data_IF_362767774863
#
_entry.id   IF_362767774863
#
_cell.length_a   1.000
_cell.length_b   1.000
_cell.length_c   1.000
_cell.angle_alpha   90.00
_cell.angle_beta   90.00
_cell.angle_gamma   90.00
#
_symmetry.space_group_name_H-M   'P 1'
#
loop_
_entity.id
_entity.type
_entity.pdbx_description
1 polymer ?
#
# COMPACT_ATOMS: atom_id res chain seq x y z
N UNK A 1 30.40 0.45 20.73
CA UNK A 1 29.87 1.53 19.76
C UNK A 1 28.26 1.95 21.13
N UNK A 2 28.84 3.48 20.81
CA UNK A 2 27.79 4.35 21.89
C UNK A 2 26.33 3.94 22.11
N UNK A 3 25.40 3.53 22.68
CA UNK A 3 24.11 3.19 22.95
C UNK A 3 23.34 4.18 22.08
N UNK A 4 23.38 5.29 22.09
CA UNK A 4 22.55 6.09 20.64
C UNK A 4 22.97 5.83 19.44
N UNK A 5 24.37 5.34 18.96
CA UNK A 5 24.67 4.93 17.77
C UNK A 5 23.84 3.40 17.69
N UNK A 6 24.00 2.94 18.60
CA UNK A 6 22.84 1.16 18.65
C UNK A 6 21.32 1.62 18.28
N UNK A 7 20.81 2.46 19.04
CA UNK A 7 19.71 3.02 18.85
C UNK A 7 18.97 3.38 17.43
N UNK A 8 19.55 4.17 17.21
CA UNK A 8 19.60 4.97 15.63
C UNK A 8 19.59 3.65 14.50
N UNK A 9 20.48 3.12 14.75
CA UNK A 9 21.11 2.00 13.37
C UNK A 9 19.54 0.78 13.65
N UNK A 10 19.27 0.52 15.06
CA UNK A 10 17.79 -0.43 15.19
C UNK A 10 16.57 0.16 14.54
N UNK A 11 16.22 1.51 14.78
CA UNK A 11 15.39 1.84 14.53
C UNK A 11 15.69 2.47 12.95
N UNK A 12 16.23 2.49 12.01
CA UNK A 12 16.66 1.98 10.83
C UNK A 12 16.51 1.11 10.18
N UNK A 13 16.73 -0.45 10.88
CA UNK A 13 16.93 -1.74 10.50
C UNK A 13 15.51 -1.84 10.76
N UNK A 14 14.71 -1.28 11.56
CA UNK A 14 13.07 -1.87 11.94
C UNK A 14 12.48 -1.33 10.85
N UNK A 15 12.87 0.12 10.71
CA UNK A 15 12.25 0.85 9.37
C UNK A 15 11.91 0.03 8.20
N UNK A 16 13.48 -0.36 7.85
CA UNK A 16 13.62 -0.97 5.98
C UNK A 16 12.48 -2.49 6.67
N UNK A 17 12.74 -3.51 7.57
CA UNK A 17 11.87 -4.04 7.70
C UNK A 17 10.70 -4.03 7.48
N UNK A 18 10.18 -3.15 8.30
CA UNK A 18 8.40 -2.46 8.07
C UNK A 18 8.03 -2.42 7.10
N UNK A 19 8.90 -1.39 6.31
CA UNK A 19 8.96 -1.22 4.69
C UNK A 19 8.34 -2.71 3.82
N UNK A 20 10.06 -3.56 3.45
CA UNK A 20 9.48 -4.69 2.83
C UNK A 20 8.22 -5.53 3.70
N UNK A 21 7.72 -5.86 4.97
CA UNK A 21 6.51 -6.66 5.48
C UNK A 21 5.73 -5.82 4.81
N UNK A 22 5.34 -4.19 4.44
CA UNK A 22 3.94 -3.73 3.93
C UNK A 22 3.90 -4.36 2.88
N UNK A 23 4.74 -3.95 2.04
CA UNK A 23 4.94 -4.03 0.14
C UNK A 23 4.43 -5.77 0.02
N UNK A 24 5.08 -6.47 0.86
CA UNK A 24 5.12 -8.34 0.68
C UNK A 24 3.76 -8.67 1.01
N UNK A 25 3.08 -8.07 2.61
CA UNK A 25 1.70 -8.53 2.92
C UNK A 25 0.18 -7.90 2.40
N UNK A 26 0.47 -7.06 1.36
CA UNK A 26 -0.77 -6.67 0.82
C UNK A 26 -1.54 -5.69 1.30
N UNK A 27 -1.02 -5.14 2.15
CA UNK A 27 -1.27 -4.13 3.33
C UNK A 27 -0.71 -2.53 2.69
N UNK A 28 -1.97 -1.66 2.39
CA UNK A 28 -1.97 -0.42 2.24
C UNK A 28 -2.27 0.27 2.93
N UNK A 29 -1.79 1.74 2.59
CA UNK A 29 -2.17 2.75 3.71
C UNK A 29 -3.33 3.29 3.36
N UNK A 30 -3.94 3.04 2.14
CA UNK A 30 -5.27 3.76 0.98
C UNK A 30 -5.77 2.56 0.04
N UNK A 31 -7.36 2.82 0.32
CA UNK A 31 -7.76 1.88 -0.60
C UNK A 31 -7.65 2.10 -2.05
N UNK A 32 -6.99 3.40 -2.76
CA UNK A 32 -6.66 3.12 -3.15
C UNK A 32 -5.72 2.91 -4.24
N UNK A 33 -4.41 2.70 -3.32
CA UNK A 33 -3.55 2.36 -3.34
C UNK A 33 -3.54 0.87 -3.29
N UNK A 34 -4.72 0.52 -2.69
CA UNK A 34 -4.67 -1.24 -2.73
C UNK A 34 -5.40 -1.66 -4.26
N UNK A 35 -6.21 -0.81 -4.47
CA UNK A 35 -6.97 -0.91 -6.17
C UNK A 35 -5.43 -0.91 -7.09
N UNK A 36 -4.73 0.25 -7.21
CA UNK A 36 -3.77 0.52 -8.29
C UNK A 36 -3.09 -0.89 -8.61
N UNK A 37 -2.12 -1.65 -7.02
CA UNK A 37 -1.52 -2.45 -7.19
C UNK A 37 -2.16 -3.75 -7.85
N UNK A 38 -3.69 -3.78 -7.30
CA UNK A 38 -4.49 -5.22 -8.12
C UNK A 38 -4.38 -4.72 -9.33
N UNK A 39 -5.07 -3.33 -10.03
CA UNK A 39 -4.90 -3.14 -11.38
C UNK A 39 -3.13 -4.14 -11.98
N UNK A 40 -2.12 -3.55 -10.99
CA UNK A 40 -0.73 -3.69 -12.22
C UNK A 40 -0.82 -5.06 -11.97
N UNK A 41 -1.63 -5.92 -10.68
CA UNK A 41 -0.26 -7.15 -10.46
C UNK A 41 -1.58 -8.24 -10.95
N UNK A 42 -3.00 -8.08 -11.10
CA UNK A 42 -3.82 -8.88 -11.20
C UNK A 42 -5.00 -8.80 -12.57
N UNK A 43 -5.09 -7.32 -12.92
CA UNK A 43 -6.19 -7.10 -14.03
C UNK A 43 -5.31 -6.61 -15.17
N UNK A 44 -6.19 -5.90 -15.94
CA UNK A 44 -5.53 -6.07 -17.34
C UNK A 44 -5.39 -4.68 -17.80
N UNK A 45 -4.50 -3.85 -16.20
CA UNK A 45 -3.85 -2.56 -16.99
C UNK A 45 -4.57 -1.91 -15.52
N UNK A 46 -4.18 -0.09 -16.10
CA UNK A 46 -5.02 0.88 -15.13
C UNK A 46 -5.94 0.85 -15.32
N UNK A 47 -7.23 0.29 -14.97
CA UNK A 47 -8.60 1.03 -15.43
C UNK A 47 -8.98 2.83 -15.45
N UNK A 48 -9.96 3.07 -16.39
CA UNK A 48 -10.00 3.90 -16.18
C UNK A 48 -11.55 4.39 -14.57
N UNK A 49 -11.15 5.00 -13.52
CA UNK A 49 -12.08 5.13 -12.47
C UNK A 49 -13.22 5.44 -13.07
N UNK A 50 -14.60 5.55 -13.04
CA UNK A 50 -16.10 5.48 -13.49
C UNK A 50 -16.52 6.48 -11.96
N UNK A 51 -16.32 6.14 -10.96
CA UNK A 51 -16.88 6.16 -9.82
C UNK A 51 -16.18 6.06 -8.59
N UNK A 52 -16.69 6.36 -7.47
CA UNK A 52 -15.87 6.27 -6.17
C UNK A 52 -16.89 6.52 -5.04
N UNK A 53 -17.00 5.56 -4.08
CA UNK A 53 -18.10 5.69 -3.15
C UNK A 53 -17.64 5.28 -1.98
N UNK A 54 -17.65 6.45 -1.04
CA UNK A 54 -17.46 5.93 0.16
C UNK A 54 -18.31 5.82 1.24
N UNK A 55 -18.50 5.03 1.78
CA UNK A 55 -19.14 4.19 2.99
C UNK A 55 -19.10 4.16 4.51
N UNK A 56 -19.46 3.49 4.99
CA UNK A 56 -19.30 3.90 6.68
C UNK A 56 -18.04 2.65 6.83
N UNK A 57 -18.00 1.68 6.36
CA UNK A 57 -16.92 0.68 6.49
C UNK A 57 -15.85 0.09 5.40
N UNK A 58 -16.18 1.02 4.06
CA UNK A 58 -15.39 0.89 3.25
C UNK A 58 -15.51 1.79 1.97
N UNK A 59 -14.93 1.19 0.91
CA UNK A 59 -14.84 2.14 -0.33
C UNK A 59 -15.03 1.40 -1.71
N UNK A 60 -16.20 2.14 -2.35
CA UNK A 60 -16.60 1.51 -3.82
C UNK A 60 -15.65 1.88 -4.67
N UNK A 61 -15.08 1.53 -5.76
CA UNK A 61 -14.09 1.70 -6.71
C UNK A 61 -14.59 0.99 -7.85
N UNK A 62 -15.68 1.97 -8.71
CA UNK A 62 -15.66 1.13 -10.17
C UNK A 62 -15.27 1.48 -10.85
N UNK A 63 -14.60 0.76 -11.93
CA UNK A 63 -13.64 0.90 -12.96
C UNK A 63 -14.17 0.54 -14.21
N UNK A 64 -13.83 0.87 -15.65
CA UNK A 64 -13.79 0.77 -16.89
C UNK A 64 -12.19 0.60 -16.94
N UNK A 65 -12.92 -1.06 -18.53
CA UNK A 65 -11.25 -1.26 -19.05
C UNK A 65 -11.14 -0.71 -20.97
N UNK A 66 -10.39 -0.32 -21.31
CA UNK A 66 -10.45 -0.29 -22.77
C UNK A 66 -10.98 -1.72 -23.59
#
# INVERSE_FOLDING_TARGET
MNRKKKLIRNIIALIILLIIFVKGSGLYFTPLGAHRDSERTAHYGPSEIVHIEDFRKGKYILCRYD
#
